data_IF_067082519783
#
_entry.id   IF_067082519783
#
_cell.length_a   1.000
_cell.length_b   1.000
_cell.length_c   1.000
_cell.angle_alpha   90.00
_cell.angle_beta   90.00
_cell.angle_gamma   90.00
#
_symmetry.space_group_name_H-M   'P 1'
#
loop_
_entity.id
_entity.type
_entity.pdbx_description
1 polymer ?
#
# COMPACT_ATOMS: atom_id res chain seq x y z
N UNK A 1 7.05 -9.43 -14.10
CA UNK A 1 7.97 -9.66 -13.02
C UNK A 1 9.51 -10.28 -13.19
N UNK A 2 10.27 -10.02 -12.15
CA UNK A 2 11.62 -10.93 -12.09
C UNK A 2 11.61 -10.82 -10.88
N UNK A 3 11.88 -12.71 -10.79
CA UNK A 3 12.35 -13.08 -9.29
C UNK A 3 14.03 -13.62 -9.33
N UNK A 4 14.44 -13.29 -8.43
CA UNK A 4 16.11 -13.88 -7.70
C UNK A 4 16.13 -14.37 -6.30
N UNK A 5 17.25 -14.75 -6.03
CA UNK A 5 17.13 -14.96 -4.73
C UNK A 5 18.51 -14.47 -4.16
N UNK A 6 19.51 -13.58 -5.05
CA UNK A 6 20.95 -12.78 -4.40
C UNK A 6 20.97 -11.26 -5.10
N UNK A 7 19.71 -11.23 -5.43
CA UNK A 7 20.21 -9.77 -6.44
C UNK A 7 21.10 -9.19 -7.37
N UNK A 8 21.83 -10.29 -7.90
CA UNK A 8 22.94 -10.57 -8.75
C UNK A 8 22.40 -11.56 -9.87
N UNK A 9 21.57 -12.65 -9.84
CA UNK A 9 21.02 -13.17 -11.16
C UNK A 9 19.71 -13.30 -10.83
N UNK A 10 18.96 -12.97 -12.14
CA UNK A 10 17.46 -12.67 -12.27
C UNK A 10 16.85 -13.51 -13.41
N UNK A 11 15.72 -14.20 -12.78
CA UNK A 11 14.57 -15.11 -14.16
C UNK A 11 13.83 -14.13 -14.32
N UNK A 12 13.73 -13.64 -15.56
CA UNK A 12 12.51 -12.44 -16.28
C UNK A 12 11.14 -13.63 -16.60
N UNK A 13 10.15 -13.32 -15.38
CA UNK A 13 8.73 -13.90 -16.05
C UNK A 13 7.97 -13.34 -17.35
N UNK A 14 8.04 -12.11 -17.30
CA UNK A 14 7.61 -11.11 -18.02
C UNK A 14 6.46 -10.38 -18.09
N UNK A 15 5.48 -10.10 -18.76
CA UNK A 15 4.15 -9.36 -18.44
C UNK A 15 3.63 -10.69 -17.29
N UNK A 16 2.88 -10.44 -15.96
CA UNK A 16 2.39 -11.15 -15.77
C UNK A 16 0.31 -10.76 -15.39
N UNK A 17 0.40 -9.59 -15.14
CA UNK A 17 -1.32 -9.28 -15.46
C UNK A 17 -1.15 -8.74 -17.35
N UNK A 18 -1.85 -9.62 -18.06
CA UNK A 18 -1.82 -9.31 -19.13
C UNK A 18 -3.24 -8.68 -19.81
N UNK A 19 -4.40 -9.47 -19.06
CA UNK A 19 -5.61 -9.14 -19.16
C UNK A 19 -5.82 -7.61 -19.23
N UNK A 20 -5.24 -6.48 -18.16
CA UNK A 20 -5.69 -4.96 -18.12
C UNK A 20 -4.30 -4.61 -18.37
N UNK A 21 -4.73 -3.43 -18.50
CA UNK A 21 -3.58 -2.07 -18.74
C UNK A 21 -3.29 -1.89 -16.76
N UNK A 22 -1.98 -2.46 -16.12
CA UNK A 22 -2.29 -2.45 -14.97
C UNK A 22 -0.35 -1.69 -14.40
N UNK A 23 -0.63 -1.51 -13.24
CA UNK A 23 0.77 -0.85 -12.81
C UNK A 23 0.60 -0.85 -11.19
N UNK A 24 1.33 -0.42 -10.06
CA UNK A 24 1.08 -0.83 -9.06
C UNK A 24 0.94 -1.67 -8.15
N UNK A 25 1.50 -2.57 -8.75
CA UNK A 25 1.52 -4.19 -8.22
C UNK A 25 2.14 -4.54 -7.05
N UNK A 26 1.73 -5.08 -6.04
CA UNK A 26 2.22 -5.41 -4.66
C UNK A 26 1.61 -6.95 -4.05
N UNK A 27 2.48 -7.90 -4.50
CA UNK A 27 2.66 -9.21 -4.58
C UNK A 27 2.79 -9.42 -2.37
N UNK A 28 1.65 -9.97 -1.92
CA UNK A 28 1.65 -10.71 -0.82
C UNK A 28 3.25 -11.61 -0.38
N UNK A 29 3.23 -11.07 0.63
CA UNK A 29 4.42 -12.29 1.05
C UNK A 29 4.32 -13.64 1.22
N UNK A 30 3.56 -14.22 1.20
CA UNK A 30 2.82 -15.51 1.51
C UNK A 30 1.96 -15.94 1.00
N UNK A 31 1.14 -16.88 0.76
CA UNK A 31 0.40 -17.47 0.12
C UNK A 31 -1.02 -17.71 1.20
N UNK A 32 -2.16 -17.40 0.63
CA UNK A 32 -3.64 -17.01 1.65
C UNK A 32 -3.86 -18.46 1.04
N UNK A 33 -5.35 -18.95 2.15
CA UNK A 33 -5.27 -20.27 1.58
C UNK A 33 -4.89 -20.89 0.50
N UNK A 34 -3.48 -21.10 -0.14
CA UNK A 34 -3.09 -22.08 -0.50
C UNK A 34 -2.55 -21.01 -2.16
N UNK A 35 -3.13 -20.19 -2.18
CA UNK A 35 -3.05 -19.58 -3.11
C UNK A 35 -1.96 -17.73 -3.35
N UNK A 36 -1.29 -17.47 -4.44
CA UNK A 36 -0.36 -16.54 -4.26
C UNK A 36 -1.48 -15.52 -4.64
N UNK A 37 -1.76 -14.00 -4.08
CA UNK A 37 -2.23 -12.92 -3.82
C UNK A 37 -1.36 -11.71 -4.21
N UNK A 38 -2.16 -11.12 -5.26
CA UNK A 38 -1.21 -9.79 -5.66
C UNK A 38 -2.74 -8.45 -5.72
N UNK A 39 -2.11 -7.13 -5.08
CA UNK A 39 -2.35 -6.38 -5.73
C UNK A 39 -2.51 -5.52 -6.85
N UNK A 40 -3.05 -4.98 -7.81
CA UNK A 40 -2.68 -4.49 -9.09
C UNK A 40 -3.53 -3.09 -8.70
N UNK A 41 -2.91 -2.27 -9.31
CA UNK A 41 -3.99 -0.33 -8.54
C UNK A 41 -4.20 -0.83 -7.50
N UNK A 42 -6.06 -0.86 -7.35
CA UNK A 42 -6.38 -1.60 -6.35
C UNK A 42 -7.17 -2.52 -6.45
N UNK A 43 -7.03 -3.07 -7.43
CA UNK A 43 -7.77 -4.79 -7.65
C UNK A 43 -7.03 -5.80 -6.76
N UNK A 44 -7.68 -6.89 -6.73
CA UNK A 44 -6.71 -7.90 -6.13
C UNK A 44 -7.07 -9.54 -6.87
N UNK A 45 -5.86 -10.18 -7.24
CA UNK A 45 -6.04 -11.14 -8.31
C UNK A 45 -5.32 -12.35 -7.35
N UNK A 46 -5.40 -13.60 -7.95
CA UNK A 46 -4.84 -15.02 -7.41
C UNK A 46 -4.27 -15.59 -8.46
N UNK A 47 -3.19 -16.19 -7.48
CA UNK A 47 -2.82 -17.40 -8.86
C UNK A 47 -2.12 -18.43 -8.06
N UNK A 48 -1.78 -19.36 -9.05
CA UNK A 48 -1.30 -20.78 -8.71
C UNK A 48 0.31 -20.89 -8.74
N UNK A 49 0.60 -20.39 -9.33
CA UNK A 49 2.47 -20.40 -10.49
C UNK A 49 2.75 -19.02 -10.20
N UNK A 50 2.36 -17.91 -9.96
CA UNK A 50 2.78 -16.13 -9.95
C UNK A 50 2.61 -16.38 -11.36
N UNK A 51 2.21 -16.82 -12.34
CA UNK A 51 2.31 -17.02 -14.21
C UNK A 51 1.33 -16.09 -14.51
N UNK A 52 0.15 -17.03 -14.05
CA UNK A 52 -1.26 -17.09 -14.39
C UNK A 52 -2.25 -16.12 -13.39
N UNK A 53 -2.58 -15.20 -13.99
CA UNK A 53 -3.53 -14.15 -12.84
C UNK A 53 -5.06 -14.19 -12.97
N UNK A 54 -5.74 -14.65 -12.17
CA UNK A 54 -7.08 -14.98 -12.23
C UNK A 54 -8.10 -14.35 -10.94
N UNK A 55 -9.22 -14.02 -11.59
CA UNK A 55 -10.30 -13.87 -10.57
C UNK A 55 -9.97 -12.25 -9.89
N UNK A 56 -9.68 -11.40 -11.27
CA UNK A 56 -10.02 -9.81 -10.63
C UNK A 56 -10.61 -9.05 -10.04
N UNK A 57 -10.47 -8.48 -9.13
CA UNK A 57 -11.89 -7.91 -8.00
C UNK A 57 -11.10 -6.69 -7.79
N UNK A 58 -11.91 -5.58 -7.99
CA UNK A 58 -12.25 -4.30 -7.20
C UNK A 58 -11.94 -4.82 -6.00
N UNK A 59 -11.15 -3.82 -5.44
CA UNK A 59 -10.43 -4.23 -3.98
C UNK A 59 -11.26 -2.72 -2.79
N UNK A 60 -11.07 -1.48 -3.91
CA UNK A 60 -11.51 -0.37 -3.21
C UNK A 60 -11.88 0.55 -4.33
N UNK A 61 -12.73 1.41 -4.53
CA UNK A 61 -12.78 2.61 -5.07
C UNK A 61 -12.59 3.82 -4.79
N UNK A 62 -12.46 4.52 -5.43
CA UNK A 62 -11.90 6.43 -4.88
C UNK A 62 -13.15 6.68 -3.89
N UNK A 63 -12.93 7.52 -2.95
CA UNK A 63 -14.27 8.36 -2.63
C UNK A 63 -14.31 9.39 -2.83
N UNK A 64 -16.00 10.08 -3.10
CA UNK A 64 -15.69 11.50 -3.71
C UNK A 64 -15.91 12.18 -2.43
N UNK A 65 -15.12 13.66 -2.73
CA UNK A 65 -14.53 14.80 -1.93
C UNK A 65 -13.57 14.60 -0.57
N UNK A 66 -12.84 13.08 -0.77
CA UNK A 66 -11.95 12.90 0.36
C UNK A 66 -10.36 13.13 -0.90
N UNK A 67 -9.43 12.96 0.19
CA UNK A 67 -7.77 13.41 -0.41
C UNK A 67 -7.94 12.02 -1.92
N UNK A 68 -8.34 10.94 -1.28
CA UNK A 68 -8.15 10.03 -2.24
C UNK A 68 -9.44 9.52 -3.95
N UNK A 69 -9.88 11.07 -4.24
CA UNK A 69 -10.97 11.19 -4.66
C UNK A 69 -10.63 10.57 -6.70
N UNK A 70 -9.25 11.50 -6.53
CA UNK A 70 -8.39 11.49 -8.22
C UNK A 70 -8.58 9.70 -7.99
N UNK A 71 -7.24 9.26 -7.33
CA UNK A 71 -6.78 7.77 -7.83
C UNK A 71 -6.24 6.79 -6.57
N UNK A 72 -6.11 5.82 -6.68
CA UNK A 72 -5.85 4.90 -5.26
C UNK A 72 -5.05 3.91 -6.46
N UNK A 73 -3.55 3.43 -5.80
CA UNK A 73 -3.08 2.60 -5.67
C UNK A 73 -2.02 1.65 -4.51
N UNK A 74 -1.99 0.45 -4.48
CA UNK A 74 -1.11 0.05 -3.48
C UNK A 74 0.63 0.69 -3.94
N UNK A 75 0.81 1.03 -2.59
CA UNK A 75 2.06 1.45 -2.54
C UNK A 75 3.22 0.51 -1.91
N UNK A 76 2.88 -0.42 -1.10
CA UNK A 76 3.80 -1.42 -0.51
C UNK A 76 3.09 -2.52 -0.47
N UNK A 77 4.28 -3.82 -0.85
CA UNK A 77 3.75 -5.14 -0.28
C UNK A 77 2.77 -5.08 1.04
N UNK A 78 1.28 -6.06 1.29
CA UNK A 78 0.91 -5.70 2.28
C UNK A 78 2.27 -6.51 3.55
N UNK A 79 2.05 -5.29 5.01
CA UNK A 79 3.17 -6.57 6.04
C UNK A 79 2.36 -7.13 7.22
N UNK A 80 2.26 -8.57 7.25
CA UNK A 80 1.34 -9.39 8.05
C UNK A 80 1.19 -8.91 9.39
N UNK A 81 0.29 -8.81 10.20
CA UNK A 81 0.32 -8.37 11.87
C UNK A 81 -0.52 -9.52 12.43
N UNK A 82 -1.10 -8.97 13.42
CA UNK A 82 -2.15 -9.74 14.19
C UNK A 82 -2.96 -9.28 13.89
N UNK A 83 -2.96 -8.12 13.77
CA UNK A 83 -4.51 -7.31 13.48
C UNK A 83 -5.42 -7.67 12.19
N UNK A 84 -4.44 -7.90 11.08
CA UNK A 84 -4.58 -7.94 9.41
C UNK A 84 -3.48 -7.84 8.36
N UNK A 85 -3.31 -7.38 7.15
CA UNK A 85 -2.86 -7.32 6.17
C UNK A 85 -2.86 -5.64 6.29
N UNK A 86 -1.65 -4.87 6.76
CA UNK A 86 -1.15 -3.85 6.89
C UNK A 86 -0.71 -3.41 5.45
N UNK A 87 -1.32 -2.58 4.96
CA UNK A 87 -1.16 -1.67 3.12
C UNK A 87 -1.02 -0.23 3.53
N UNK A 88 -0.02 0.27 3.25
CA UNK A 88 0.30 1.44 3.11
C UNK A 88 -0.06 1.75 1.50
N UNK A 89 -1.28 2.25 0.98
CA UNK A 89 -1.16 2.83 -0.12
C UNK A 89 -1.68 4.25 -0.38
N UNK A 90 -1.22 4.55 -2.14
CA UNK A 90 -1.24 5.81 -1.70
C UNK A 90 -2.60 6.26 -2.77
N UNK A 91 -2.83 7.80 -2.82
CA UNK A 91 -3.99 8.37 -3.12
C UNK A 91 -4.01 9.92 -3.40
N UNK A 92 -5.01 10.21 -4.51
CA UNK A 92 -4.60 11.35 -4.80
C UNK A 92 -5.87 11.84 -5.11
N UNK A 93 -6.17 13.34 -5.22
CA UNK A 93 -6.73 14.52 -5.32
C UNK A 93 -7.33 14.88 -6.68
N UNK A 94 -8.47 15.47 -6.76
CA UNK A 94 -8.00 15.79 -8.69
C UNK A 94 -7.38 17.01 -8.85
N UNK A 95 -6.50 17.23 -8.10
CA UNK A 95 -5.63 18.66 -8.22
C UNK A 95 -4.05 17.11 -8.04
N UNK A 96 -4.33 16.31 -8.14
CA UNK A 96 -3.20 15.34 -7.92
C UNK A 96 -2.25 15.42 -7.34
N UNK A 97 -2.34 16.35 -6.13
CA UNK A 97 -1.47 15.57 -4.81
C UNK A 97 -1.56 14.58 -4.17
N UNK A 98 -0.85 13.61 -4.49
CA UNK A 98 -0.23 12.59 -3.70
C UNK A 98 0.11 12.50 -2.25
N UNK A 99 -1.13 11.61 -1.63
CA UNK A 99 -0.93 11.47 -0.35
C UNK A 99 -0.62 9.99 0.16
N UNK A 100 -0.09 9.15 1.39
CA UNK A 100 -0.37 8.06 1.75
C UNK A 100 -1.26 7.83 2.93
N UNK A 101 -2.28 6.65 2.19
CA UNK A 101 -3.42 6.54 3.85
C UNK A 101 -2.84 4.90 4.17
N UNK A 102 -3.26 4.10 4.99
CA UNK A 102 -3.38 2.88 5.59
C UNK A 102 -4.53 2.08 5.38
N UNK A 103 -4.52 0.64 4.79
CA UNK A 103 -5.52 0.09 5.04
C UNK A 103 -5.15 -1.46 6.04
N UNK A 104 -5.77 -1.97 6.34
CA UNK A 104 -5.93 -3.15 7.28
C UNK A 104 -7.21 -4.11 6.82
N UNK A 105 -6.83 -4.88 5.48
CA UNK A 105 -7.38 -6.30 5.19
C UNK A 105 -7.34 -7.48 6.17
N UNK A 106 -8.47 -8.46 6.06
CA UNK A 106 -8.39 -9.50 7.14
C UNK A 106 -7.50 -10.40 6.48
N UNK A 107 -7.20 -10.93 7.19
CA UNK A 107 -5.50 -12.38 7.59
C UNK A 107 -5.93 -13.78 6.52
N UNK A 108 -7.48 -13.74 6.44
CA UNK A 108 -7.96 -15.05 6.12
C UNK A 108 -8.56 -14.81 4.73
N UNK A 109 -9.49 -13.30 4.44
CA UNK A 109 -9.81 -13.00 3.46
C UNK A 109 -9.62 -11.19 3.22
N UNK A 110 -8.90 -11.56 2.35
CA UNK A 110 -7.80 -9.90 2.07
C UNK A 110 -8.56 -9.21 1.02
N UNK A 111 -10.01 -9.85 0.28
CA UNK A 111 -11.37 -9.06 0.52
C UNK A 111 -11.54 -8.28 1.01
N UNK A 112 -11.78 -8.48 2.27
CA UNK A 112 -12.41 -7.90 3.44
C UNK A 112 -11.57 -6.61 4.29
N UNK A 113 -12.18 -5.54 3.93
CA UNK A 113 -10.77 -4.19 4.27
C UNK A 113 -12.20 -4.45 5.78
N UNK A 114 -10.94 -4.33 6.83
CA UNK A 114 -11.37 -4.20 8.69
C UNK A 114 -11.36 -2.56 8.91
N UNK A 115 -10.03 -1.42 8.00
CA UNK A 115 -10.43 -0.45 8.16
C UNK A 115 -9.48 0.16 7.01
N UNK A 116 -9.42 1.72 6.72
CA UNK A 116 -9.05 2.34 5.79
C UNK A 116 -8.82 3.70 6.10
N UNK A 117 -8.28 4.40 6.44
CA UNK A 117 -7.75 5.80 7.41
C UNK A 117 -8.43 6.57 6.32
N UNK A 118 -9.47 7.57 6.99
CA UNK A 118 -10.29 8.68 6.71
C UNK A 118 -9.35 10.11 6.19
N UNK A 119 -8.20 10.11 6.75
CA UNK A 119 -7.20 11.27 6.54
C UNK A 119 -5.85 10.72 6.01
N UNK A 120 -5.02 11.43 5.45
CA UNK A 120 -3.68 10.93 5.13
C UNK A 120 -2.99 10.40 6.71
N UNK A 121 -1.83 9.25 6.46
CA UNK A 121 -0.85 9.15 7.15
C UNK A 121 -0.04 10.51 6.95
N UNK A 122 0.34 10.06 5.81
CA UNK A 122 1.46 11.08 5.27
C UNK A 122 1.05 11.99 4.39
N UNK A 123 1.71 13.39 4.11
CA UNK A 123 1.56 14.54 3.03
C UNK A 123 2.19 15.10 2.69
N UNK A 124 2.72 15.95 1.45
CA UNK A 124 3.56 16.80 1.35
C UNK A 124 3.82 17.86 2.03
N UNK A 125 4.58 18.14 2.93
CA UNK A 125 4.95 18.95 3.57
C UNK A 125 6.40 20.02 3.28
N UNK A 126 7.35 19.44 3.17
CA UNK A 126 8.57 19.77 3.23
C UNK A 126 8.91 20.47 2.02
N UNK A 127 9.93 21.25 1.42
CA UNK A 127 10.05 22.10 0.43
C UNK A 127 10.36 20.46 -0.88
N UNK A 128 11.08 19.39 -0.42
CA UNK A 128 12.02 18.33 -1.34
C UNK A 128 10.75 17.17 -1.93
N UNK A 129 9.09 17.82 -1.05
CA UNK A 129 8.28 17.17 -1.03
C UNK A 129 7.08 17.83 -2.19
N UNK A 130 7.43 19.04 -1.91
CA UNK A 130 6.60 20.33 -2.71
C UNK A 130 7.48 20.53 -4.11
N UNK A 131 8.19 20.42 -4.09
CA UNK A 131 9.08 20.84 -5.16
C UNK A 131 10.28 19.55 -6.07
N UNK A 132 10.17 19.64 -7.38
CA UNK A 132 10.50 18.18 -8.10
C UNK A 132 10.12 18.50 -9.37
N UNK A 133 10.31 17.69 -10.40
CA UNK A 133 9.18 16.87 -11.42
C UNK A 133 8.08 17.09 -11.38
N UNK A 134 7.61 16.04 -10.01
CA UNK A 134 5.96 15.89 -10.16
C UNK A 134 5.65 17.08 -8.67
N UNK A 135 5.38 18.05 -8.64
CA UNK A 135 5.11 18.72 -7.30
C UNK A 135 4.17 17.91 -6.47
N UNK A 136 4.25 18.21 -5.06
CA UNK A 136 3.27 17.65 -3.98
C UNK A 136 2.92 16.13 -4.21
N UNK A 137 3.85 15.19 -3.91
CA UNK A 137 4.38 13.82 -4.37
C UNK A 137 5.22 12.93 -2.52
N UNK A 138 4.14 12.65 -1.91
CA UNK A 138 4.59 11.37 -1.68
C UNK A 138 4.40 10.05 -2.08
N UNK A 139 5.00 9.64 -2.30
CA UNK A 139 4.69 8.03 -3.02
C UNK A 139 5.56 6.95 -2.24
N UNK A 140 5.10 6.01 -1.62
CA UNK A 140 5.99 4.70 -1.09
C UNK A 140 5.87 3.67 -2.29
N UNK A 141 6.66 2.89 -2.37
CA UNK A 141 7.06 2.11 -2.91
C UNK A 141 7.30 0.69 -1.82
N UNK A 142 7.43 0.77 -0.80
CA UNK A 142 8.52 -0.60 -0.03
C UNK A 142 8.64 0.11 1.73
N UNK A 143 7.53 -0.80 2.46
CA UNK A 143 7.45 -0.61 3.88
C UNK A 143 8.39 -1.75 4.69
N UNK A 144 9.12 -1.53 5.27
CA UNK A 144 10.04 -2.36 6.07
C UNK A 144 9.74 -2.37 7.85
N UNK A 145 9.04 -3.67 8.31
CA UNK A 145 9.08 -3.44 9.69
C UNK A 145 10.27 -4.01 10.45
N UNK A 146 10.97 -3.21 11.43
CA UNK A 146 11.98 -3.34 11.82
C UNK A 146 12.18 -3.02 13.47
N UNK A 147 12.76 -3.73 14.38
CA UNK A 147 12.72 -3.08 15.67
C UNK A 147 11.83 -2.29 16.16
N UNK A 148 10.45 -2.55 16.66
CA UNK A 148 9.32 -2.50 16.67
C UNK A 148 9.04 -1.05 15.83
N UNK A 149 9.15 -1.14 14.82
CA UNK A 149 8.85 0.45 13.68
C UNK A 149 8.52 -0.04 12.75
N UNK A 150 7.99 0.63 11.77
CA UNK A 150 7.50 1.10 10.53
C UNK A 150 8.36 1.73 10.03
N UNK A 151 9.52 1.55 8.92
CA UNK A 151 10.05 2.51 8.12
C UNK A 151 9.40 2.46 6.75
N UNK A 152 9.01 3.86 6.78
CA UNK A 152 7.88 3.85 5.11
C UNK A 152 8.96 4.74 4.01
N UNK A 153 9.62 4.27 2.81
CA UNK A 153 10.24 4.68 1.98
C UNK A 153 9.33 5.44 1.01
N UNK A 154 9.51 6.78 0.81
CA UNK A 154 8.72 7.11 -0.12
C UNK A 154 9.98 8.21 -1.12
N UNK A 155 9.23 7.91 -2.21
CA UNK A 155 9.82 9.25 -3.39
C UNK A 155 8.78 10.33 -3.18
N UNK A 156 9.81 11.35 -3.28
CA UNK A 156 9.61 12.92 -2.70
C UNK A 156 9.70 13.31 -4.38
N UNK A 157 8.37 14.54 -4.49
CA UNK A 157 8.27 14.76 -5.81
C UNK A 157 8.98 14.60 -7.06
N UNK A 158 8.66 13.22 -7.24
CA UNK A 158 9.59 12.63 -8.12
C UNK A 158 10.97 12.97 -8.32
N UNK A 159 11.79 12.62 -7.45
CA UNK A 159 13.09 14.03 -7.02
C UNK A 159 14.10 13.05 -5.90
N UNK A 160 13.39 12.87 -4.66
CA UNK A 160 14.36 12.00 -4.05
C UNK A 160 13.53 11.38 -3.22
N UNK A 161 14.32 10.13 -2.58
CA UNK A 161 14.11 9.15 -1.66
C UNK A 161 14.24 9.55 0.00
N UNK A 162 12.88 9.62 0.71
CA UNK A 162 12.43 10.07 2.15
C UNK A 162 12.25 8.56 3.12
N UNK A 163 12.39 9.01 4.08
CA UNK A 163 11.99 8.13 5.47
C UNK A 163 11.09 8.70 6.16
N UNK A 164 9.69 7.94 6.80
CA UNK A 164 9.30 8.05 7.69
C UNK A 164 9.03 6.87 8.58
N UNK A 165 9.08 7.33 10.07
CA UNK A 165 8.90 6.18 10.41
C UNK A 165 7.77 6.29 11.73
N UNK A 166 7.60 4.87 12.13
CA UNK A 166 6.46 5.11 13.42
C UNK A 166 5.89 3.82 14.38
N UNK A 167 6.42 4.26 15.30
CA UNK A 167 5.92 2.99 16.11
C UNK A 167 5.17 2.01 16.19
N UNK A 168 5.12 0.82 15.99
CA UNK A 168 3.96 -0.41 16.12
C UNK A 168 2.89 -0.25 16.57
N UNK A 169 3.26 -0.31 17.67
CA UNK A 169 2.26 0.03 19.05
C UNK A 169 1.40 1.17 18.96
N UNK A 170 2.11 2.43 18.29
CA UNK A 170 1.21 3.79 18.45
C UNK A 170 0.51 3.42 16.84
N UNK A 171 0.89 2.89 16.16
CA UNK A 171 0.42 3.46 14.89
C UNK A 171 -1.21 2.09 15.12
N UNK A 172 -1.02 0.74 15.92
CA UNK A 172 -2.38 0.01 16.16
C UNK A 172 -3.51 0.65 16.81
N UNK A 173 -2.82 1.16 18.06
CA UNK A 173 -3.73 2.85 18.68
C UNK A 173 -3.88 3.30 18.33
N UNK A 174 -3.86 4.05 17.24
CA UNK A 174 -4.41 4.93 16.40
C UNK A 174 -5.43 4.49 15.93
N UNK A 175 -5.05 3.60 14.85
CA UNK A 175 -5.99 2.64 14.08
C UNK A 175 -7.59 1.96 15.32
N UNK A 176 -7.20 1.20 16.44
CA UNK A 176 -8.02 1.17 17.02
C UNK A 176 -8.77 2.29 17.72
N UNK A 177 -8.57 3.48 17.81
CA UNK A 177 -9.18 4.54 18.66
C UNK A 177 -9.97 5.10 17.24
N UNK A 178 -9.92 5.47 16.15
CA UNK A 178 -10.44 5.28 14.90
C UNK A 178 -11.50 4.33 14.80
N UNK A 179 -11.60 3.38 14.96
CA UNK A 179 -12.52 2.18 14.70
C UNK A 179 -13.13 2.04 15.69
N UNK A 180 -13.20 2.53 17.01
CA UNK A 180 -13.92 2.15 17.91
C UNK A 180 -14.45 3.72 18.56
N UNK A 181 -14.12 5.10 17.74
CA UNK A 181 -14.74 5.93 18.50
C UNK A 181 -13.69 6.42 19.66
N UNK A 182 -13.86 7.84 20.10
CA UNK A 182 -13.32 7.86 21.37
C UNK A 182 -13.22 7.30 22.62
N UNK A 183 -12.75 5.92 22.74
CA UNK A 183 -13.17 5.23 24.07
C UNK A 183 -12.03 4.71 24.06
N UNK A 184 -10.95 5.16 24.51
CA UNK A 184 -9.40 4.71 25.09
C UNK A 184 -9.11 5.81 26.14
N UNK A 185 -10.09 5.99 27.03
CA UNK A 185 -9.01 6.21 28.28
C UNK A 185 -8.97 5.32 29.28
N UNK A 186 -8.07 5.58 30.04
CA UNK A 186 -7.05 4.78 31.02
C UNK A 186 -5.62 4.59 30.81
#
# INVERSE_FOLDING_TARGET
MISTKDFSTYHRQGVVIHSVDSKDAALFPEMIDGQYVILHRIWIAYSQDLENWYDHRILLKTRKNSWDSGKIGAGSPPIKTEHGWLLFYHGTDHQNIYRLGIILLDLDDPTKVLYRSEEPVLEPEKPYEKEGLVPNVVFTCGVVEKDDKFFVYYGAADRCIGVATIERERLFYEIAKRMHGEMVHG
#
